data_IF_153201895066
#
_entry.id   IF_153201895066
#
_cell.length_a   1.000
_cell.length_b   1.000
_cell.length_c   1.000
_cell.angle_alpha   90.00
_cell.angle_beta   90.00
_cell.angle_gamma   90.00
#
_symmetry.space_group_name_H-M   'P 1'
#
loop_
_entity.id
_entity.type
_entity.pdbx_description
1 polymer ?
#
# COMPACT_ATOMS: atom_id res chain seq x y z
N UNK A 1 8.26 27.76 6.08
CA UNK A 1 9.55 27.04 5.27
C UNK A 1 9.44 27.52 3.56
N UNK A 2 10.60 28.15 3.80
CA UNK A 2 10.51 29.06 2.05
C UNK A 2 10.51 27.88 1.25
N UNK A 3 9.30 27.99 -0.03
CA UNK A 3 8.91 26.91 -1.62
C UNK A 3 9.63 27.27 -2.19
N UNK A 4 10.99 26.01 -2.35
CA UNK A 4 12.05 25.72 -3.45
C UNK A 4 11.59 26.25 -5.19
N UNK A 5 11.98 27.33 -5.41
CA UNK A 5 11.46 27.27 -7.07
C UNK A 5 12.08 26.55 -7.70
N UNK A 6 10.83 25.69 -8.57
CA UNK A 6 10.90 24.34 -9.48
C UNK A 6 11.54 24.21 -10.11
N UNK A 7 12.23 25.35 -10.72
CA UNK A 7 13.76 25.63 -11.89
C UNK A 7 14.76 25.09 -10.91
N UNK A 8 15.35 25.43 -9.84
CA UNK A 8 16.01 25.11 -9.27
C UNK A 8 16.08 23.65 -8.30
N UNK A 9 15.17 23.47 -8.33
CA UNK A 9 15.10 21.88 -7.96
C UNK A 9 15.42 20.75 -8.90
N UNK A 10 14.86 21.35 -9.93
CA UNK A 10 14.94 19.84 -11.34
C UNK A 10 16.38 20.72 -11.85
N UNK A 11 16.77 21.47 -11.35
CA UNK A 11 18.70 21.38 -11.79
C UNK A 11 19.52 21.16 -10.87
N UNK A 12 19.44 21.10 -9.15
CA UNK A 12 20.12 20.19 -8.64
C UNK A 12 20.30 18.38 -8.65
N UNK A 13 18.73 18.35 -9.30
CA UNK A 13 18.76 17.36 -9.30
C UNK A 13 19.61 16.52 -10.84
N UNK A 14 19.29 17.72 -11.64
CA UNK A 14 20.17 17.40 -12.82
C UNK A 14 21.40 17.64 -12.57
N UNK A 15 22.34 18.58 -12.26
CA UNK A 15 23.25 18.62 -11.16
C UNK A 15 24.12 16.97 -11.17
N UNK A 16 23.00 16.81 -10.22
CA UNK A 16 24.02 15.01 -9.16
C UNK A 16 23.91 13.90 -10.19
N UNK A 17 22.71 14.37 -11.32
CA UNK A 17 22.96 13.25 -12.18
C UNK A 17 24.08 13.08 -13.03
N UNK A 18 24.77 14.50 -13.58
CA UNK A 18 25.66 14.67 -14.16
C UNK A 18 26.85 14.50 -13.08
N UNK A 19 27.13 14.76 -11.95
CA UNK A 19 28.13 14.29 -10.98
C UNK A 19 28.24 12.96 -10.96
N UNK A 20 27.19 12.27 -10.69
CA UNK A 20 26.64 10.84 -10.38
C UNK A 20 27.51 10.15 -11.85
N UNK A 21 27.61 10.33 -13.21
CA UNK A 21 27.48 9.84 -14.19
C UNK A 21 29.16 10.09 -14.54
N UNK A 22 30.06 11.07 -14.18
CA UNK A 22 30.86 11.76 -14.40
C UNK A 22 31.59 10.75 -13.41
N UNK A 23 31.50 10.93 -11.93
CA UNK A 23 32.13 9.65 -11.33
C UNK A 23 32.38 8.70 -11.44
N UNK A 24 31.50 7.81 -12.27
CA UNK A 24 31.21 6.47 -12.68
C UNK A 24 32.27 6.27 -13.98
N UNK A 25 32.30 7.55 -14.92
CA UNK A 25 33.68 7.34 -15.71
C UNK A 25 35.04 7.42 -14.83
N UNK A 26 35.59 8.65 -13.76
CA UNK A 26 36.36 8.56 -13.29
C UNK A 26 37.04 7.04 -12.94
N UNK A 27 35.81 6.30 -12.02
CA UNK A 27 36.26 5.44 -11.28
C UNK A 27 36.89 4.10 -12.42
N UNK A 28 36.14 4.43 -13.22
CA UNK A 28 36.59 3.33 -14.56
C UNK A 28 37.98 3.48 -15.08
N UNK A 29 38.24 4.64 -15.42
CA UNK A 29 39.49 5.36 -15.81
C UNK A 29 40.22 5.11 -14.50
N UNK A 30 40.33 5.58 -13.57
CA UNK A 30 41.67 5.57 -12.28
C UNK A 30 41.28 3.66 -11.91
N UNK A 31 40.50 3.05 -12.29
CA UNK A 31 40.46 1.44 -11.85
C UNK A 31 40.32 1.68 -10.23
N UNK A 32 39.14 2.44 -9.93
CA UNK A 32 38.92 2.65 -8.91
C UNK A 32 37.54 2.10 -8.19
N UNK A 33 37.33 1.67 -6.88
CA UNK A 33 36.07 0.89 -6.65
C UNK A 33 35.08 2.29 -6.47
N UNK A 34 33.87 2.62 -6.72
CA UNK A 34 32.64 2.97 -6.44
C UNK A 34 32.00 3.48 -5.23
N UNK A 35 31.84 3.87 -4.63
CA UNK A 35 31.19 4.62 -3.33
C UNK A 35 30.07 3.28 -3.27
N UNK A 36 29.17 3.06 -4.43
CA UNK A 36 27.76 2.32 -4.28
C UNK A 36 28.21 1.41 -5.33
N UNK A 37 27.43 -0.02 -4.87
CA UNK A 37 27.60 -1.23 -5.89
C UNK A 37 27.05 -0.49 -7.22
N UNK A 38 27.01 -0.87 -8.65
CA UNK A 38 26.57 -0.96 -9.83
C UNK A 38 25.49 -0.72 -9.91
N UNK A 39 24.50 -1.78 -8.93
CA UNK A 39 22.98 -2.19 -8.93
C UNK A 39 22.60 -0.50 -8.01
N UNK A 40 23.05 0.09 -7.06
CA UNK A 40 22.63 0.65 -6.78
C UNK A 40 22.83 2.36 -7.81
N UNK A 41 23.79 2.45 -8.30
CA UNK A 41 24.11 3.62 -8.86
C UNK A 41 23.09 3.72 -10.10
N UNK A 42 22.61 2.59 -10.68
CA UNK A 42 21.82 2.25 -11.69
C UNK A 42 20.66 2.80 -11.33
N UNK A 43 20.01 2.17 -10.05
CA UNK A 43 18.61 2.50 -9.34
C UNK A 43 18.48 3.79 -9.13
N UNK A 44 19.72 4.35 -8.25
CA UNK A 44 19.96 5.85 -8.60
C UNK A 44 19.60 6.65 -9.21
N UNK A 45 20.34 6.36 -10.46
CA UNK A 45 20.15 7.29 -12.10
C UNK A 45 18.54 7.27 -12.50
N UNK A 46 17.73 6.22 -12.37
CA UNK A 46 16.75 6.06 -12.52
C UNK A 46 15.80 6.36 -12.26
N UNK A 47 16.23 6.60 -10.14
CA UNK A 47 15.19 7.30 -9.70
C UNK A 47 15.07 8.85 -10.20
N UNK A 48 16.29 8.97 -10.45
CA UNK A 48 16.51 10.95 -10.67
C UNK A 48 15.57 10.91 -12.16
N UNK A 49 15.86 9.92 -12.72
CA UNK A 49 15.54 10.44 -14.55
C UNK A 49 14.18 10.44 -13.92
N UNK A 50 13.07 9.71 -13.35
CA UNK A 50 11.44 9.00 -13.51
C UNK A 50 11.21 10.15 -12.60
N UNK A 51 11.69 10.59 -11.85
CA UNK A 51 11.20 12.04 -11.24
C UNK A 51 11.38 13.45 -11.59
N UNK A 52 12.43 13.61 -12.84
CA UNK A 52 12.07 14.91 -13.81
C UNK A 52 11.39 14.62 -14.65
N UNK A 53 11.19 13.36 -15.18
CA UNK A 53 9.73 12.96 -16.06
C UNK A 53 8.51 13.11 -15.39
N UNK A 54 8.26 12.64 -14.28
CA UNK A 54 6.92 13.37 -13.35
C UNK A 54 6.90 14.62 -13.24
N UNK A 55 7.94 15.02 -12.88
CA UNK A 55 7.90 16.97 -12.71
C UNK A 55 7.34 17.88 -14.30
N UNK A 56 8.22 17.17 -15.27
CA UNK A 56 7.81 17.96 -16.54
C UNK A 56 6.60 17.46 -16.74
N UNK A 57 6.03 16.16 -17.00
CA UNK A 57 4.39 15.80 -17.03
C UNK A 57 3.57 16.49 -16.63
N UNK A 58 3.59 16.72 -15.06
CA UNK A 58 2.65 17.48 -14.10
C UNK A 58 2.42 18.88 -14.85
N UNK A 59 4.01 19.81 -14.99
CA UNK A 59 3.88 21.00 -15.10
C UNK A 59 3.39 21.36 -16.66
N UNK A 60 3.39 20.38 -17.42
CA UNK A 60 2.43 20.26 -19.04
C UNK A 60 1.14 20.06 -18.81
N UNK A 61 0.86 19.41 -17.45
CA UNK A 61 -0.57 19.36 -17.09
C UNK A 61 -1.26 20.60 -16.42
N UNK A 62 -0.60 22.10 -15.61
CA UNK A 62 -0.60 23.20 -15.36
C UNK A 62 -0.54 22.72 -13.93
N UNK A 63 0.13 21.68 -13.58
CA UNK A 63 0.39 21.56 -11.65
C UNK A 63 1.31 22.39 -11.35
N UNK A 64 0.88 23.42 -10.38
CA UNK A 64 1.85 24.54 -9.90
C UNK A 64 3.00 24.06 -9.41
N UNK A 65 2.96 22.76 -8.05
CA UNK A 65 4.12 22.13 -7.52
C UNK A 65 3.88 20.66 -7.47
N UNK A 66 4.79 19.95 -7.38
CA UNK A 66 4.73 18.48 -7.35
C UNK A 66 5.40 18.50 -5.83
N UNK A 67 5.34 17.61 -4.96
CA UNK A 67 5.61 17.50 -3.73
C UNK A 67 6.38 15.70 -3.62
N UNK A 68 7.75 16.25 -4.02
CA UNK A 68 8.57 15.08 -4.34
C UNK A 68 8.57 14.03 -2.92
N UNK A 69 8.23 14.51 -1.99
CA UNK A 69 8.00 13.80 -0.53
C UNK A 69 6.66 12.66 -0.83
N UNK A 70 6.13 12.48 -1.72
CA UNK A 70 5.08 12.03 -1.75
C UNK A 70 5.38 10.74 -3.21
N UNK A 71 6.33 10.67 -3.55
CA UNK A 71 7.16 10.03 -4.60
C UNK A 71 7.68 8.52 -3.67
N UNK A 72 7.65 8.20 -2.30
CA UNK A 72 8.91 7.69 -1.64
C UNK A 72 7.46 6.42 -1.05
N UNK A 73 8.72 5.43 -0.39
CA UNK A 73 7.19 4.30 0.12
C UNK A 73 7.16 4.63 1.30
N UNK A 74 7.42 5.42 2.20
CA UNK A 74 7.08 6.02 3.82
C UNK A 74 5.42 5.66 4.32
N UNK A 75 4.54 6.47 3.71
CA UNK A 75 3.54 6.29 3.93
C UNK A 75 3.22 4.78 4.05
N UNK A 76 3.52 3.70 3.34
CA UNK A 76 3.47 2.56 3.03
C UNK A 76 4.01 2.00 4.41
N UNK A 77 5.57 2.06 4.75
CA UNK A 77 6.04 2.10 5.63
C UNK A 77 5.47 2.43 6.86
N UNK A 78 5.25 3.32 7.13
CA UNK A 78 4.21 3.92 8.41
C UNK A 78 3.23 2.98 8.14
N UNK A 79 2.24 2.80 7.21
CA UNK A 79 1.27 1.93 7.35
C UNK A 79 1.57 0.54 7.98
N UNK A 80 2.59 -0.07 7.27
CA UNK A 80 2.97 -1.76 8.06
C UNK A 80 3.25 -1.51 9.51
N UNK A 81 4.34 -0.51 9.76
CA UNK A 81 4.61 -0.55 11.33
C UNK A 81 3.40 -0.11 11.77
N UNK A 82 2.24 1.15 11.58
CA UNK A 82 0.69 0.68 12.23
C UNK A 82 0.05 -0.73 12.51
N UNK A 83 0.41 -1.44 11.06
CA UNK A 83 -0.51 -2.76 11.75
C UNK A 83 0.57 -4.23 12.48
N UNK A 84 1.63 -3.61 12.33
CA UNK A 84 2.64 -4.46 13.20
C UNK A 84 2.33 -4.29 14.84
N UNK A 85 2.08 -2.95 15.06
CA UNK A 85 1.72 -2.37 16.37
C UNK A 85 0.61 -2.97 17.30
N UNK A 86 -0.18 -3.92 16.51
CA UNK A 86 -1.70 -4.26 16.71
C UNK A 86 -1.52 -5.40 17.12
N UNK A 87 -0.40 -6.22 17.05
CA UNK A 87 0.40 -7.64 17.78
C UNK A 87 0.86 -7.18 18.97
N UNK A 88 1.11 -6.04 19.47
CA UNK A 88 1.83 -5.91 20.61
C UNK A 88 3.30 -6.47 20.76
N UNK A 89 3.43 -7.25 21.16
CA UNK A 89 4.69 -8.39 21.27
C UNK A 89 4.99 -8.93 20.03
N UNK A 90 3.86 -9.49 19.56
CA UNK A 90 3.79 -10.36 17.95
C UNK A 90 4.59 -9.13 17.54
N UNK A 91 5.32 -9.31 17.04
CA UNK A 91 6.21 -8.72 15.49
C UNK A 91 5.95 -9.47 14.31
N UNK A 92 5.35 -10.51 14.27
CA UNK A 92 5.59 -11.22 12.88
C UNK A 92 3.78 -11.72 12.69
N UNK A 93 2.91 -11.02 12.64
CA UNK A 93 1.62 -11.03 12.15
C UNK A 93 1.28 -11.85 11.24
N UNK A 94 0.57 -13.26 11.15
CA UNK A 94 0.43 -13.92 10.00
C UNK A 94 -0.71 -13.38 9.23
N UNK A 95 -0.65 -13.71 8.06
CA UNK A 95 -1.16 -12.93 6.40
C UNK A 95 -2.66 -13.07 7.19
N UNK A 96 -3.28 -14.20 7.80
CA UNK A 96 -4.52 -13.83 8.48
C UNK A 96 -4.69 -12.31 9.47
N UNK A 97 -3.89 -12.46 10.29
CA UNK A 97 -3.68 -11.02 11.09
C UNK A 97 -3.75 -9.79 10.26
N UNK A 98 -2.84 -10.10 9.60
CA UNK A 98 -2.79 -8.62 8.60
C UNK A 98 -4.17 -8.25 8.09
N UNK A 99 -4.87 -9.33 7.37
CA UNK A 99 -6.10 -9.32 6.50
C UNK A 99 -7.27 -8.55 7.35
N UNK A 100 -7.35 -9.14 8.73
CA UNK A 100 -8.61 -8.56 9.85
C UNK A 100 -7.81 -7.33 10.46
N UNK A 101 -6.68 -7.19 10.59
CA UNK A 101 -6.22 -5.74 10.79
C UNK A 101 -6.55 -4.48 9.45
N UNK A 102 -5.98 -4.80 8.66
CA UNK A 102 -6.46 -4.05 7.12
C UNK A 102 -7.98 -3.66 6.84
N UNK A 103 -8.46 -4.91 7.48
CA UNK A 103 -10.27 -4.60 6.99
C UNK A 103 -10.57 -3.71 8.60
N UNK A 104 -10.13 -3.78 9.40
CA UNK A 104 -10.48 -3.03 10.42
C UNK A 104 -10.16 -1.59 10.58
N UNK A 105 -8.84 -1.34 9.97
CA UNK A 105 -8.20 -0.01 9.58
C UNK A 105 -8.82 0.55 8.78
N UNK A 106 -9.38 0.13 7.13
CA UNK A 106 -10.27 0.50 6.37
C UNK A 106 -11.99 1.23 6.72
N UNK A 107 -12.04 -0.27 7.90
CA UNK A 107 -13.54 0.59 8.38
C UNK A 107 -13.20 1.79 9.34
N UNK A 108 -12.06 2.03 9.61
CA UNK A 108 -12.29 2.77 11.37
C UNK A 108 -12.39 4.42 10.70
N UNK A 109 -11.24 4.78 9.37
CA UNK A 109 -11.93 5.82 9.33
C UNK A 109 -12.91 6.11 8.82
N UNK A 110 -13.81 5.95 7.82
CA UNK A 110 -14.91 6.03 7.45
C UNK A 110 -16.22 6.18 8.66
N UNK A 111 -15.93 5.44 9.93
CA UNK A 111 -16.94 5.22 11.00
C UNK A 111 -16.16 5.99 11.66
N UNK A 112 -15.46 6.59 12.07
CA UNK A 112 -14.93 7.59 13.18
C UNK A 112 -15.22 9.06 12.02
N UNK A 113 -15.72 9.33 11.27
CA UNK A 113 -15.41 10.31 10.29
C UNK A 113 -17.37 10.52 10.58
N UNK A 114 -17.87 9.43 10.40
CA UNK A 114 -19.38 9.67 10.51
C UNK A 114 -20.04 9.45 11.73
N UNK A 115 -19.09 9.51 12.88
CA UNK A 115 -19.33 9.13 13.72
C UNK A 115 -18.97 10.84 14.71
N UNK A 116 -18.37 11.50 14.17
CA UNK A 116 -17.30 12.78 15.04
C UNK A 116 -18.51 13.60 14.44
N UNK A 117 -19.04 14.22 13.26
CA UNK A 117 -19.34 15.17 12.69
C UNK A 117 -21.10 14.89 12.75
N UNK A 118 -21.70 15.93 13.33
CA UNK A 118 -22.82 15.91 13.00
C UNK A 118 -23.84 16.25 11.52
N UNK A 119 -23.36 15.60 10.71
CA UNK A 119 -23.54 15.71 9.36
C UNK A 119 -24.88 15.23 9.25
N UNK A 120 -25.99 16.43 9.08
CA UNK A 120 -27.12 15.83 8.22
C UNK A 120 -27.45 15.39 6.71
N UNK A 121 -27.54 14.41 6.33
CA UNK A 121 -28.42 13.58 5.27
C UNK A 121 -27.17 13.47 4.45
N UNK A 122 -26.18 12.39 4.26
CA UNK A 122 -26.81 11.97 3.62
C UNK A 122 -25.67 10.09 3.67
N UNK A 123 -26.16 8.74 3.38
CA UNK A 123 -24.93 7.68 4.09
C UNK A 123 -23.73 7.97 3.05
N UNK A 124 -22.47 7.70 3.67
CA UNK A 124 -21.38 8.07 3.18
C UNK A 124 -21.56 6.84 2.37
N UNK A 125 -21.40 6.81 0.85
CA UNK A 125 -21.19 5.75 -0.09
C UNK A 125 -19.93 4.44 0.17
N UNK A 126 -18.99 4.52 0.64
CA UNK A 126 -17.66 4.15 1.20
C UNK A 126 -18.46 2.78 2.69
N UNK A 127 -19.27 3.57 3.51
CA UNK A 127 -19.76 2.61 4.78
C UNK A 127 -21.11 1.55 3.44
N UNK A 128 -21.27 2.43 2.46
CA UNK A 128 -22.53 1.50 2.38
C UNK A 128 -22.52 0.24 1.50
N UNK A 129 -21.34 0.39 0.58
CA UNK A 129 -20.84 -0.84 -0.06
C UNK A 129 -20.10 -1.66 0.49
N UNK A 130 -19.27 -1.46 1.78
CA UNK A 130 -18.94 -2.20 2.78
C UNK A 130 -19.96 -3.48 3.48
N UNK A 131 -21.01 -2.59 3.96
CA UNK A 131 -22.46 -3.29 4.05
C UNK A 131 -22.57 -4.52 3.44
N UNK A 132 -22.80 -3.80 2.24
CA UNK A 132 -23.56 -4.82 1.43
C UNK A 132 -22.74 -5.82 0.71
N UNK A 133 -21.21 -5.46 1.02
CA UNK A 133 -20.29 -6.34 0.66
C UNK A 133 -19.91 -7.64 1.89
N UNK A 134 -20.37 -7.43 3.25
CA UNK A 134 -20.41 -8.28 4.50
C UNK A 134 -21.30 -9.05 4.08
N UNK A 135 -22.93 -8.42 4.04
CA UNK A 135 -24.16 -8.88 3.17
C UNK A 135 -23.94 -10.14 2.80
N UNK A 136 -23.49 -9.78 1.19
CA UNK A 136 -23.30 -10.88 0.76
C UNK A 136 -22.35 -12.63 0.81
N UNK A 137 -21.33 -11.69 1.47
CA UNK A 137 -20.44 -13.05 1.76
C UNK A 137 -21.58 -13.74 3.19
N UNK A 138 -21.96 -13.20 4.06
CA UNK A 138 -22.51 -13.68 5.24
C UNK A 138 -23.52 -14.97 4.70
N UNK A 139 -24.20 -14.25 3.49
CA UNK A 139 -25.26 -15.19 3.46
C UNK A 139 -24.74 -16.01 2.40
N UNK A 140 -23.71 -16.03 1.66
CA UNK A 140 -23.11 -17.25 0.82
C UNK A 140 -22.47 -18.49 1.58
N UNK A 141 -21.74 -17.62 3.26
CA UNK A 141 -21.42 -18.85 3.89
C UNK A 141 -21.99 -19.51 4.90
N UNK A 142 -23.04 -18.66 5.08
CA UNK A 142 -24.71 -19.62 5.17
C UNK A 142 -25.01 -20.67 4.43
N UNK A 143 -25.04 -20.34 3.07
CA UNK A 143 -25.40 -21.50 2.31
C UNK A 143 -23.93 -22.62 2.16
N UNK A 144 -23.63 -22.15 2.88
CA UNK A 144 -21.65 -23.34 2.34
C UNK A 144 -22.15 -23.76 3.64
N UNK A 145 -22.54 -23.52 4.66
CA UNK A 145 -22.78 -24.29 6.09
C UNK A 145 -24.05 -25.94 5.47
N UNK A 146 -25.32 -24.97 5.36
CA UNK A 146 -26.64 -25.54 5.35
C UNK A 146 -26.14 -27.29 4.05
N UNK A 147 -25.82 -26.36 3.02
CA UNK A 147 -24.94 -27.54 1.86
C UNK A 147 -24.21 -28.85 2.87
N UNK A 148 -23.14 -28.38 3.87
CA UNK A 148 -21.93 -29.11 4.44
C UNK A 148 -22.98 -30.13 5.24
N UNK A 149 -23.91 -29.50 5.95
CA UNK A 149 -25.24 -29.91 7.10
C UNK A 149 -25.58 -31.14 6.51
N UNK A 150 -26.34 -30.29 5.67
CA UNK A 150 -27.08 -31.67 4.54
C UNK A 150 -26.66 -32.94 3.85
N UNK A 151 -25.09 -32.51 3.55
CA UNK A 151 -24.47 -33.42 3.27
C UNK A 151 -23.90 -34.58 4.04
N UNK A 152 -23.93 -34.11 5.29
CA UNK A 152 -23.33 -34.84 6.47
C UNK A 152 -24.51 -35.35 7.30
N UNK A 153 -25.67 -34.99 6.70
CA UNK A 153 -27.20 -36.03 7.31
C UNK A 153 -26.91 -37.17 6.29
N UNK A 154 -26.97 -36.94 4.86
CA UNK A 154 -26.62 -38.11 3.95
C UNK A 154 -26.17 -38.72 4.15
N UNK A 155 -24.63 -38.61 4.69
CA UNK A 155 -23.65 -39.66 5.20
C UNK A 155 -23.94 -40.25 6.08
N UNK A 156 -24.45 -39.85 7.00
CA UNK A 156 -25.24 -40.49 8.39
C UNK A 156 -26.00 -41.48 8.44
N UNK A 157 -27.01 -41.11 7.05
CA UNK A 157 -27.86 -42.06 6.68
C UNK A 157 -27.53 -43.39 5.89
N UNK A 158 -26.25 -43.07 5.62
CA UNK A 158 -25.84 -44.29 4.53
C UNK A 158 -25.19 -45.25 5.89
N UNK A 159 -24.79 -44.76 7.01
CA UNK A 159 -24.41 -45.93 8.02
C UNK A 159 -25.60 -46.31 8.27
N UNK A 160 -25.79 -47.55 8.05
CA UNK A 160 -26.54 -48.69 8.50
C UNK A 160 -25.51 -49.37 9.61
N UNK A 161 -26.27 -48.90 10.82
CA UNK A 161 -25.59 -50.20 11.92
C UNK A 161 -26.07 -51.67 11.80
N UNK A 162 -25.31 -52.49 11.39
CA UNK A 162 -25.15 -53.32 11.35
C UNK A 162 -25.56 -54.14 12.63
N UNK A 163 -26.35 -54.08 13.49
CA UNK A 163 -26.83 -54.60 15.29
C UNK A 163 -25.85 -56.84 14.75
N UNK A 164 -25.86 -56.73 15.45
CA UNK A 164 -25.10 -57.80 15.71
C UNK A 164 -26.23 -58.57 16.18
#
# INVERSE_FOLDING_TARGET
MEKMNVRLATQVIQGFLILLNTTKKTGLQQNTRLFASQMTTVSLRVALISVLDIISLLHDKNVLYVLTAKLNQDPLERFFGVVRSFGGDEDHSTVTHFSQIFRLLCLYTPLKIATKENCSGDADPELVTVEESLSGKKLAALSRKQAREEKLGQMLHKIHFKES
#
